data_IF_710212188693
#
_entry.id   IF_710212188693
#
_cell.length_a   1.000
_cell.length_b   1.000
_cell.length_c   1.000
_cell.angle_alpha   90.00
_cell.angle_beta   90.00
_cell.angle_gamma   90.00
#
_symmetry.space_group_name_H-M   'P 1'
#
loop_
_entity.id
_entity.type
_entity.pdbx_description
1 polymer ?
2 non-polymer ?
3 non-polymer ?
4 water ?
#
# COMPACT_ATOMS: atom_id res chain seq x y z
N UNK A 15 -1.39 -1.71 33.94
CA UNK A 15 -1.59 -1.80 32.49
C UNK A 15 -1.42 -3.21 31.94
N UNK A 16 -2.25 -3.60 30.98
CA UNK A 16 -2.12 -4.91 30.37
C UNK A 16 -0.73 -5.06 29.73
N UNK A 17 -0.30 -6.32 29.60
CA UNK A 17 1.03 -6.67 29.14
C UNK A 17 0.94 -7.82 28.14
N UNK A 18 1.74 -7.74 27.09
CA UNK A 18 1.82 -8.77 26.06
C UNK A 18 3.28 -9.05 25.77
N UNK A 19 3.72 -10.29 25.99
CA UNK A 19 5.11 -10.70 25.79
C UNK A 19 6.07 -9.71 26.46
N UNK A 20 5.84 -9.44 27.74
CA UNK A 20 6.68 -8.55 28.49
C UNK A 20 6.61 -7.09 28.09
N UNK A 21 5.80 -6.73 27.10
CA UNK A 21 5.68 -5.35 26.63
C UNK A 21 4.42 -4.72 27.18
N UNK A 22 4.52 -3.46 27.62
CA UNK A 22 3.34 -2.74 28.06
C UNK A 22 2.40 -2.55 26.89
N UNK A 23 1.10 -2.73 27.14
CA UNK A 23 0.07 -2.56 26.11
C UNK A 23 -1.11 -1.89 26.83
N UNK A 24 -0.99 -0.58 27.01
CA UNK A 24 -1.81 0.16 27.97
C UNK A 24 -3.09 0.67 27.29
N UNK A 25 -4.01 -0.26 27.06
CA UNK A 25 -5.26 0.04 26.37
C UNK A 25 -6.50 -0.26 27.21
N UNK A 26 -6.33 -0.77 28.43
CA UNK A 26 -7.47 -0.98 29.31
C UNK A 26 -7.99 0.32 29.88
N UNK A 27 -9.19 0.28 30.46
CA UNK A 27 -10.08 -0.89 30.57
C UNK A 27 -10.98 -1.16 29.35
N UNK A 28 -11.08 -0.24 28.38
CA UNK A 28 -12.01 -0.48 27.28
C UNK A 28 -11.63 -1.71 26.47
N UNK A 29 -10.35 -1.89 26.17
CA UNK A 29 -9.88 -2.97 25.31
C UNK A 29 -9.13 -4.00 26.14
N UNK A 30 -9.57 -5.25 26.10
CA UNK A 30 -8.98 -6.30 26.94
C UNK A 30 -8.80 -7.56 26.11
N UNK A 31 -8.40 -8.64 26.79
CA UNK A 31 -8.20 -9.93 26.17
C UNK A 31 -7.31 -9.80 24.93
N UNK A 32 -6.13 -9.24 25.15
CA UNK A 32 -5.19 -9.03 24.06
C UNK A 32 -4.54 -10.34 23.65
N UNK A 33 -4.34 -10.51 22.35
CA UNK A 33 -3.57 -11.63 21.83
C UNK A 33 -2.56 -11.09 20.82
N UNK A 34 -1.31 -11.50 20.97
CA UNK A 34 -0.27 -11.08 20.04
C UNK A 34 -0.58 -11.54 18.63
N UNK A 35 -0.39 -10.65 17.66
CA UNK A 35 -0.50 -10.98 16.24
C UNK A 35 0.86 -10.94 15.55
N UNK A 36 1.57 -9.83 15.68
CA UNK A 36 2.89 -9.68 15.09
C UNK A 36 3.47 -8.34 15.47
N UNK A 37 4.65 -8.06 14.94
CA UNK A 37 5.30 -6.79 15.22
C UNK A 37 6.14 -6.36 14.03
N UNK A 38 6.26 -5.05 13.88
CA UNK A 38 7.13 -4.43 12.90
C UNK A 38 8.39 -3.87 13.54
N UNK A 39 8.98 -2.87 12.87
CA UNK A 39 10.24 -2.33 13.34
C UNK A 39 10.10 -1.55 14.64
N UNK A 40 8.98 -0.84 14.82
CA UNK A 40 8.82 0.02 15.99
C UNK A 40 7.42 -0.10 16.57
N UNK A 41 6.89 -1.32 16.63
CA UNK A 41 5.55 -1.49 17.17
C UNK A 41 5.20 -2.96 17.32
N UNK A 42 4.01 -3.18 17.89
CA UNK A 42 3.45 -4.51 18.09
C UNK A 42 1.96 -4.45 17.84
N UNK A 43 1.43 -5.47 17.18
CA UNK A 43 0.01 -5.55 16.85
C UNK A 43 -0.60 -6.69 17.64
N UNK A 44 -1.76 -6.42 18.26
CA UNK A 44 -2.53 -7.42 18.98
C UNK A 44 -3.98 -7.38 18.53
N UNK A 45 -4.66 -8.50 18.69
CA UNK A 45 -6.11 -8.47 18.69
C UNK A 45 -6.61 -8.16 20.09
N UNK A 46 -7.81 -7.58 20.17
CA UNK A 46 -8.39 -7.25 21.46
C UNK A 46 -9.90 -7.24 21.34
N UNK A 47 -10.56 -7.17 22.49
CA UNK A 47 -12.00 -7.05 22.58
C UNK A 47 -12.36 -5.65 23.04
N UNK A 48 -13.21 -4.99 22.27
CA UNK A 48 -13.75 -3.69 22.62
C UNK A 48 -14.96 -3.92 23.51
N UNK A 49 -14.77 -3.78 24.83
CA UNK A 49 -15.88 -4.00 25.76
C UNK A 49 -16.98 -2.96 25.61
N UNK A 50 -16.68 -1.81 25.04
CA UNK A 50 -17.69 -0.76 24.93
C UNK A 50 -18.62 -1.02 23.75
N UNK A 51 -18.05 -1.27 22.58
CA UNK A 51 -18.83 -1.57 21.39
C UNK A 51 -19.05 -3.06 21.18
N UNK A 52 -18.47 -3.92 22.02
CA UNK A 52 -18.65 -5.37 21.96
C UNK A 52 -18.27 -5.90 20.58
N UNK A 53 -17.01 -5.65 20.20
CA UNK A 53 -16.50 -6.06 18.90
C UNK A 53 -15.03 -6.41 19.05
N UNK A 54 -14.54 -7.27 18.16
CA UNK A 54 -13.13 -7.61 18.11
C UNK A 54 -12.39 -6.60 17.23
N UNK A 55 -11.24 -6.14 17.71
CA UNK A 55 -10.47 -5.12 17.01
C UNK A 55 -9.00 -5.56 16.93
N UNK A 56 -8.25 -4.86 16.09
CA UNK A 56 -6.80 -4.90 16.10
C UNK A 56 -6.29 -3.63 16.75
N UNK A 57 -5.21 -3.73 17.52
CA UNK A 57 -4.59 -2.57 18.14
C UNK A 57 -3.10 -2.59 17.80
N UNK A 58 -2.62 -1.53 17.17
CA UNK A 58 -1.21 -1.39 16.80
C UNK A 58 -0.55 -0.43 17.77
N UNK A 59 0.39 -0.94 18.57
CA UNK A 59 1.22 -0.08 19.40
C UNK A 59 2.36 0.47 18.56
N UNK A 60 2.46 1.79 18.45
CA UNK A 60 3.50 2.47 17.69
C UNK A 60 4.35 3.29 18.65
N UNK A 61 5.68 3.12 18.59
CA UNK A 61 6.63 3.89 19.40
C UNK A 61 7.63 4.56 18.47
N UNK A 62 7.26 5.68 17.85
CA UNK A 62 8.08 6.29 16.79
C UNK A 62 8.91 7.51 17.18
N UNK A 63 8.81 8.00 18.40
CA UNK A 63 9.24 9.38 18.67
C UNK A 63 10.74 9.55 18.79
N UNK A 64 11.53 8.47 18.80
CA UNK A 64 12.98 8.64 18.82
C UNK A 64 13.58 8.77 17.42
N UNK A 65 12.80 8.57 16.37
CA UNK A 65 13.31 8.59 15.01
C UNK A 65 12.41 9.45 14.12
N UNK A 66 13.02 10.43 13.45
CA UNK A 66 12.26 11.33 12.59
C UNK A 66 11.47 10.58 11.52
N UNK A 67 12.07 9.52 10.96
CA UNK A 67 11.40 8.79 9.88
C UNK A 67 10.15 8.07 10.38
N UNK A 68 10.22 7.43 11.55
CA UNK A 68 9.04 6.76 12.09
C UNK A 68 7.93 7.78 12.37
N UNK A 69 8.31 8.96 12.88
CA UNK A 69 7.33 10.01 13.13
C UNK A 69 6.66 10.46 11.84
N UNK A 70 7.45 10.66 10.78
CA UNK A 70 6.89 10.97 9.47
C UNK A 70 5.83 9.95 9.07
N UNK A 71 6.19 8.67 9.09
CA UNK A 71 5.26 7.64 8.63
C UNK A 71 4.05 7.55 9.54
N UNK A 72 4.24 7.71 10.85
CA UNK A 72 3.09 7.67 11.75
C UNK A 72 2.13 8.80 11.46
N UNK A 73 2.64 10.01 11.27
CA UNK A 73 1.76 11.15 11.04
C UNK A 73 0.99 10.99 9.72
N UNK A 74 1.68 10.59 8.64
CA UNK A 74 1.01 10.39 7.36
C UNK A 74 -0.09 9.35 7.47
N UNK A 75 0.23 8.21 8.09
CA UNK A 75 -0.76 7.13 8.22
C UNK A 75 -2.00 7.62 8.95
N UNK A 76 -1.81 8.29 10.08
CA UNK A 76 -2.95 8.80 10.85
C UNK A 76 -3.72 9.83 10.06
N UNK A 77 -3.03 10.83 9.49
CA UNK A 77 -3.72 11.88 8.76
C UNK A 77 -4.55 11.30 7.62
N UNK A 78 -3.98 10.37 6.86
CA UNK A 78 -4.67 9.86 5.68
C UNK A 78 -5.81 8.93 6.08
N UNK A 79 -5.55 7.97 6.96
CA UNK A 79 -6.60 7.00 7.28
C UNK A 79 -7.77 7.65 8.00
N UNK A 80 -7.52 8.69 8.80
CA UNK A 80 -8.63 9.37 9.46
C UNK A 80 -9.50 10.12 8.46
N UNK A 81 -8.92 10.52 7.32
CA UNK A 81 -9.67 11.27 6.31
C UNK A 81 -10.31 10.38 5.27
N UNK A 82 -9.84 9.13 5.13
CA UNK A 82 -10.44 8.18 4.20
C UNK A 82 -11.57 7.41 4.86
N UNK A 83 -12.60 7.10 4.08
CA UNK A 83 -13.68 6.22 4.55
C UNK A 83 -14.14 5.39 3.35
N UNK A 84 -13.70 4.14 3.28
CA UNK A 84 -13.96 3.30 2.12
C UNK A 84 -13.88 1.82 2.52
N UNK A 85 -14.78 1.02 1.95
CA UNK A 85 -14.88 -0.40 2.30
C UNK A 85 -13.57 -1.15 2.06
N UNK A 86 -12.79 -0.77 1.04
CA UNK A 86 -11.57 -1.48 0.71
C UNK A 86 -10.32 -0.76 1.20
N UNK A 87 -10.46 0.05 2.24
CA UNK A 87 -9.33 0.72 2.88
C UNK A 87 -9.49 0.56 4.39
N UNK A 88 -8.41 0.15 5.07
CA UNK A 88 -8.50 -0.05 6.52
C UNK A 88 -8.82 1.27 7.19
N UNK A 89 -9.68 1.22 8.21
CA UNK A 89 -10.03 2.41 8.95
C UNK A 89 -9.40 2.48 10.32
N UNK A 90 -9.38 3.67 10.92
CA UNK A 90 -8.99 3.85 12.31
C UNK A 90 -10.25 4.06 13.13
N UNK A 91 -10.47 3.21 14.14
CA UNK A 91 -11.62 3.33 15.02
C UNK A 91 -11.35 4.24 16.21
N UNK A 92 -10.13 4.20 16.73
CA UNK A 92 -9.78 4.87 17.97
C UNK A 92 -8.25 5.02 17.99
N UNK A 93 -7.78 6.00 18.77
CA UNK A 93 -6.34 6.18 18.99
C UNK A 93 -6.16 6.50 20.47
N UNK A 94 -5.32 5.72 21.15
CA UNK A 94 -5.04 5.91 22.58
C UNK A 94 -3.64 6.47 22.72
N UNK A 95 -3.50 7.53 23.50
CA UNK A 95 -2.19 8.03 23.89
C UNK A 95 -2.35 8.88 25.14
N UNK A 96 -1.23 9.30 25.70
CA UNK A 96 -1.23 9.95 27.01
C UNK A 96 -1.93 11.31 26.94
N UNK A 97 -2.54 11.76 28.04
CA UNK A 97 -3.23 13.07 28.02
C UNK A 97 -2.29 14.26 27.91
N UNK A 98 -0.98 14.09 28.14
CA UNK A 98 -0.01 15.17 28.00
C UNK A 98 1.12 14.72 27.09
N UNK A 99 1.63 15.65 26.29
CA UNK A 99 2.60 15.29 25.26
C UNK A 99 3.88 14.74 25.87
N UNK A 100 4.26 15.25 27.05
CA UNK A 100 5.49 14.78 27.69
C UNK A 100 5.41 13.30 28.04
N UNK A 101 4.23 12.81 28.43
CA UNK A 101 4.04 11.41 28.78
C UNK A 101 3.76 10.53 27.56
N UNK A 102 3.55 11.10 26.39
CA UNK A 102 3.25 10.31 25.21
C UNK A 102 4.54 9.73 24.65
N UNK A 103 4.75 8.42 24.87
CA UNK A 103 5.85 7.69 24.25
C UNK A 103 5.37 6.65 23.26
N UNK A 104 4.10 6.24 23.33
CA UNK A 104 3.51 5.24 22.45
C UNK A 104 2.16 5.76 21.97
N UNK A 105 1.75 5.29 20.80
CA UNK A 105 0.42 5.56 20.28
C UNK A 105 -0.21 4.23 19.90
N UNK A 106 -1.45 4.00 20.34
CA UNK A 106 -2.17 2.77 20.05
C UNK A 106 -3.25 3.09 19.02
N UNK A 107 -3.11 2.53 17.83
CA UNK A 107 -4.09 2.72 16.76
C UNK A 107 -5.01 1.52 16.72
N UNK A 108 -6.29 1.75 17.01
CA UNK A 108 -7.30 0.69 17.03
C UNK A 108 -7.93 0.60 15.64
N UNK A 109 -7.96 -0.61 15.09
CA UNK A 109 -8.46 -0.84 13.73
C UNK A 109 -9.36 -2.07 13.70
N UNK A 110 -10.15 -2.17 12.63
CA UNK A 110 -10.88 -3.40 12.39
C UNK A 110 -9.92 -4.58 12.38
N UNK A 111 -10.36 -5.70 12.96
CA UNK A 111 -9.54 -6.88 13.03
C UNK A 111 -9.66 -7.66 11.72
N UNK A 112 -8.53 -7.83 11.04
CA UNK A 112 -8.42 -8.67 9.87
C UNK A 112 -7.90 -10.03 10.27
N UNK A 113 -8.10 -11.02 9.40
CA UNK A 113 -7.67 -12.39 9.67
C UNK A 113 -6.34 -12.75 9.05
N UNK A 114 -5.99 -12.17 7.90
CA UNK A 114 -4.75 -12.54 7.22
C UNK A 114 -4.44 -11.45 6.21
N UNK A 115 -3.42 -11.68 5.38
CA UNK A 115 -3.08 -10.78 4.28
C UNK A 115 -2.75 -11.62 3.06
N UNK A 116 -2.65 -10.95 1.92
CA UNK A 116 -2.45 -11.66 0.66
C UNK A 116 -1.09 -12.35 0.62
N UNK A 117 -0.09 -11.78 1.28
CA UNK A 117 1.22 -12.42 1.37
C UNK A 117 1.09 -13.80 2.02
N UNK A 118 0.54 -13.85 3.24
CA UNK A 118 0.40 -15.13 3.92
C UNK A 118 -0.46 -16.09 3.10
N UNK A 119 -1.53 -15.57 2.48
CA UNK A 119 -2.45 -16.42 1.72
C UNK A 119 -1.73 -17.10 0.56
N UNK A 120 -0.93 -16.33 -0.18
CA UNK A 120 -0.21 -16.91 -1.31
C UNK A 120 0.89 -17.86 -0.90
N UNK A 121 1.21 -17.92 0.40
CA UNK A 121 2.16 -18.92 0.91
C UNK A 121 1.58 -20.32 0.90
N UNK A 122 0.25 -20.45 0.86
CA UNK A 122 -0.39 -21.76 0.98
C UNK A 122 -1.51 -22.00 -0.03
N UNK A 123 -2.00 -20.98 -0.72
CA UNK A 123 -3.18 -21.11 -1.58
C UNK A 123 -2.82 -20.76 -3.01
N UNK A 124 -3.23 -21.61 -3.94
CA UNK A 124 -3.21 -21.31 -5.37
C UNK A 124 -4.62 -20.87 -5.74
N UNK A 125 -4.79 -19.58 -6.01
CA UNK A 125 -6.12 -19.02 -6.18
C UNK A 125 -6.70 -19.41 -7.54
N UNK A 126 -7.99 -19.70 -7.57
CA UNK A 126 -8.69 -19.85 -8.83
C UNK A 126 -8.80 -18.50 -9.54
N UNK A 127 -9.02 -18.56 -10.86
CA UNK A 127 -9.23 -17.34 -11.62
C UNK A 127 -10.34 -16.49 -11.01
N UNK A 128 -11.44 -17.13 -10.61
CA UNK A 128 -12.56 -16.36 -10.08
C UNK A 128 -12.14 -15.57 -8.85
N UNK A 129 -11.33 -16.18 -7.98
CA UNK A 129 -10.94 -15.51 -6.75
C UNK A 129 -9.86 -14.46 -7.00
N UNK A 130 -9.00 -14.68 -7.99
CA UNK A 130 -8.04 -13.66 -8.39
C UNK A 130 -8.79 -12.42 -8.86
N UNK A 131 -9.80 -12.61 -9.70
CA UNK A 131 -10.62 -11.51 -10.19
C UNK A 131 -11.29 -10.76 -9.05
N UNK A 132 -11.88 -11.50 -8.11
CA UNK A 132 -12.51 -10.90 -6.93
C UNK A 132 -11.51 -10.03 -6.16
N UNK A 133 -10.33 -10.56 -5.85
CA UNK A 133 -9.35 -9.75 -5.11
C UNK A 133 -8.92 -8.54 -5.94
N UNK A 134 -8.60 -8.75 -7.22
CA UNK A 134 -8.15 -7.64 -8.06
C UNK A 134 -9.18 -6.52 -8.11
N UNK A 135 -10.46 -6.86 -8.23
CA UNK A 135 -11.48 -5.82 -8.25
C UNK A 135 -11.44 -4.98 -6.98
N UNK A 136 -11.34 -5.64 -5.82
CA UNK A 136 -11.35 -4.91 -4.56
C UNK A 136 -10.13 -4.03 -4.42
N UNK A 137 -8.97 -4.50 -4.88
CA UNK A 137 -7.76 -3.66 -4.87
C UNK A 137 -7.99 -2.40 -5.70
N UNK A 138 -8.48 -2.58 -6.94
CA UNK A 138 -8.65 -1.44 -7.82
C UNK A 138 -9.78 -0.53 -7.35
N UNK A 139 -10.82 -1.10 -6.73
CA UNK A 139 -11.89 -0.28 -6.19
C UNK A 139 -11.37 0.63 -5.07
N UNK A 140 -10.56 0.06 -4.17
CA UNK A 140 -9.91 0.90 -3.17
C UNK A 140 -8.95 1.90 -3.79
N UNK A 141 -8.13 1.45 -4.74
CA UNK A 141 -7.15 2.34 -5.35
C UNK A 141 -7.82 3.52 -6.05
N UNK A 142 -8.98 3.29 -6.67
CA UNK A 142 -9.69 4.39 -7.32
C UNK A 142 -10.01 5.50 -6.32
N UNK A 143 -10.48 5.12 -5.13
CA UNK A 143 -10.75 6.11 -4.09
C UNK A 143 -9.48 6.84 -3.68
N UNK A 144 -8.40 6.08 -3.44
CA UNK A 144 -7.13 6.69 -3.03
C UNK A 144 -6.67 7.73 -4.05
N UNK A 145 -6.67 7.35 -5.32
CA UNK A 145 -6.20 8.27 -6.36
C UNK A 145 -7.14 9.46 -6.53
N UNK A 146 -8.44 9.27 -6.29
CA UNK A 146 -9.37 10.40 -6.40
C UNK A 146 -9.10 11.44 -5.32
N UNK A 147 -8.53 11.03 -4.19
CA UNK A 147 -8.10 11.95 -3.14
C UNK A 147 -6.74 12.58 -3.45
N UNK A 148 -6.20 12.32 -4.65
CA UNK A 148 -4.91 12.86 -5.07
C UNK A 148 -3.76 12.32 -4.22
N UNK A 149 -3.86 11.05 -3.84
CA UNK A 149 -2.88 10.40 -2.98
C UNK A 149 -2.24 9.24 -3.75
N UNK A 150 -0.92 9.10 -3.59
CA UNK A 150 -0.19 7.92 -4.05
C UNK A 150 0.10 7.05 -2.84
N UNK A 151 -0.26 5.77 -2.91
CA UNK A 151 0.06 4.88 -1.79
C UNK A 151 1.55 4.60 -1.73
N UNK A 152 2.15 4.23 -2.86
CA UNK A 152 3.59 4.11 -3.09
C UNK A 152 4.21 2.84 -2.49
N UNK A 153 3.44 2.03 -1.76
CA UNK A 153 3.98 0.83 -1.13
C UNK A 153 2.98 -0.32 -1.22
N UNK A 154 2.27 -0.41 -2.35
CA UNK A 154 1.35 -1.52 -2.53
C UNK A 154 2.11 -2.81 -2.75
N UNK A 155 1.73 -3.84 -2.01
CA UNK A 155 2.35 -5.15 -2.10
C UNK A 155 1.44 -6.14 -1.36
N UNK A 156 1.62 -7.44 -1.57
CA UNK A 156 0.67 -8.40 -0.99
C UNK A 156 0.50 -8.25 0.51
N UNK A 157 1.58 -7.98 1.26
CA UNK A 157 1.49 -7.89 2.72
C UNK A 157 0.73 -6.67 3.20
N UNK A 158 0.48 -5.68 2.35
CA UNK A 158 -0.34 -4.52 2.70
C UNK A 158 -1.77 -4.65 2.24
N UNK A 159 -2.18 -5.86 1.83
CA UNK A 159 -3.56 -6.15 1.43
C UNK A 159 -4.11 -7.15 2.45
N UNK A 160 -4.91 -6.67 3.38
CA UNK A 160 -5.45 -7.52 4.43
C UNK A 160 -6.84 -8.03 4.05
N UNK A 161 -7.18 -9.21 4.57
CA UNK A 161 -8.48 -9.83 4.36
C UNK A 161 -9.11 -10.11 5.72
N UNK A 162 -10.39 -9.76 5.86
CA UNK A 162 -11.15 -10.06 7.07
C UNK A 162 -11.86 -11.41 6.94
N UNK A 163 -12.61 -11.78 7.99
CA UNK A 163 -13.11 -13.15 8.07
C UNK A 163 -14.17 -13.46 7.01
N UNK A 164 -14.79 -12.43 6.42
CA UNK A 164 -15.73 -12.63 5.33
C UNK A 164 -15.08 -12.38 3.96
N UNK A 165 -13.74 -12.37 3.90
CA UNK A 165 -12.99 -12.28 2.66
C UNK A 165 -13.09 -10.91 2.00
N UNK A 166 -13.27 -9.86 2.79
CA UNK A 166 -13.22 -8.49 2.28
C UNK A 166 -11.77 -8.00 2.33
N UNK A 167 -11.32 -7.38 1.25
CA UNK A 167 -9.94 -6.93 1.13
C UNK A 167 -9.84 -5.45 1.46
N UNK A 168 -8.89 -5.09 2.32
CA UNK A 168 -8.66 -3.70 2.69
C UNK A 168 -7.19 -3.36 2.47
N UNK A 169 -6.94 -2.23 1.82
CA UNK A 169 -5.59 -1.71 1.64
C UNK A 169 -5.14 -1.04 2.92
N UNK A 170 -3.91 -1.31 3.34
CA UNK A 170 -3.41 -0.78 4.60
C UNK A 170 -2.01 -0.19 4.42
N UNK A 171 -1.48 0.34 5.52
CA UNK A 171 -0.13 0.89 5.63
C UNK A 171 0.12 2.05 4.69
N UNK A 172 -0.32 3.26 5.08
CA UNK A 172 -0.15 4.46 4.26
C UNK A 172 1.06 5.30 4.72
N UNK A 173 1.98 4.70 5.48
CA UNK A 173 3.13 5.44 6.01
C UNK A 173 4.06 6.00 4.97
N UNK A 174 4.06 5.46 3.75
CA UNK A 174 4.89 5.97 2.67
C UNK A 174 4.10 6.77 1.63
N UNK A 175 2.83 7.04 1.90
CA UNK A 175 2.02 7.73 0.91
C UNK A 175 2.49 9.18 0.73
N UNK A 176 2.03 9.78 -0.37
CA UNK A 176 2.29 11.18 -0.66
C UNK A 176 1.08 11.75 -1.40
N UNK A 177 0.93 13.05 -1.30
CA UNK A 177 -0.03 13.77 -2.13
C UNK A 177 0.57 13.95 -3.52
N UNK A 178 -0.20 13.61 -4.56
CA UNK A 178 0.33 13.53 -5.91
C UNK A 178 0.74 14.91 -6.44
N UNK A 179 1.98 15.01 -6.92
CA UNK A 179 2.49 16.22 -7.54
C UNK A 179 3.74 15.88 -8.37
N UNK A 180 3.58 15.55 -9.65
CA UNK A 180 4.70 15.21 -10.54
C UNK A 180 5.75 16.31 -10.59
N UNK A 191 13.06 3.74 2.52
CA UNK A 191 13.78 2.63 3.14
C UNK A 191 12.85 1.47 3.46
N UNK A 192 12.31 0.83 2.43
CA UNK A 192 11.43 -0.32 2.60
C UNK A 192 12.25 -1.59 2.42
N UNK A 193 11.70 -2.70 2.91
CA UNK A 193 12.39 -3.99 2.82
C UNK A 193 12.13 -4.70 1.50
N UNK A 194 10.90 -4.65 1.00
CA UNK A 194 10.51 -5.34 -0.23
C UNK A 194 10.27 -4.31 -1.34
N UNK A 195 11.16 -4.30 -2.33
CA UNK A 195 11.12 -3.34 -3.43
C UNK A 195 10.69 -3.99 -4.75
N UNK A 196 10.24 -5.24 -4.71
CA UNK A 196 9.89 -5.98 -5.93
C UNK A 196 8.65 -5.44 -6.63
N UNK A 197 7.90 -4.54 -5.98
CA UNK A 197 6.65 -4.02 -6.54
C UNK A 197 6.79 -2.58 -7.00
N UNK A 198 7.99 -2.01 -6.99
CA UNK A 198 8.22 -0.63 -7.37
C UNK A 198 8.43 -0.48 -8.88
N UNK A 199 7.84 0.58 -9.44
CA UNK A 199 7.90 0.83 -10.88
C UNK A 199 9.32 1.13 -11.34
N UNK A 200 9.61 0.90 -12.63
CA UNK A 200 10.99 1.09 -13.11
C UNK A 200 11.47 2.52 -13.06
N UNK A 201 10.58 3.50 -13.21
CA UNK A 201 11.02 4.88 -13.12
C UNK A 201 11.54 5.22 -11.73
N UNK A 202 11.10 4.51 -10.69
CA UNK A 202 11.65 4.70 -9.36
C UNK A 202 13.07 4.15 -9.29
N UNK A 203 13.29 2.94 -9.82
CA UNK A 203 14.63 2.36 -9.84
C UNK A 203 15.61 3.23 -10.62
N UNK A 204 15.16 3.79 -11.74
CA UNK A 204 15.99 4.65 -12.58
C UNK A 204 16.19 6.04 -11.97
N UNK A 205 15.57 6.32 -10.82
CA UNK A 205 15.69 7.62 -10.16
C UNK A 205 15.19 8.73 -11.07
N UNK A 206 13.98 8.54 -11.61
CA UNK A 206 13.34 9.57 -12.42
C UNK A 206 12.84 10.70 -11.52
N UNK A 207 12.75 11.89 -12.11
CA UNK A 207 12.40 13.10 -11.37
C UNK A 207 11.06 12.99 -10.65
N UNK A 208 9.96 13.02 -11.40
CA UNK A 208 8.65 13.06 -10.77
C UNK A 208 7.76 11.87 -11.10
N UNK A 209 7.30 11.18 -10.05
CA UNK A 209 6.44 10.02 -10.21
C UNK A 209 4.98 10.44 -10.16
N UNK A 210 4.11 9.57 -10.67
CA UNK A 210 2.69 9.84 -10.80
C UNK A 210 1.90 8.70 -10.17
N UNK A 211 0.57 8.82 -10.23
CA UNK A 211 -0.30 7.73 -9.82
C UNK A 211 0.05 6.42 -10.52
N UNK A 212 0.71 6.49 -11.67
CA UNK A 212 1.00 5.27 -12.42
C UNK A 212 1.91 4.31 -11.66
N UNK A 213 2.67 4.79 -10.67
CA UNK A 213 3.53 3.85 -9.96
C UNK A 213 2.69 2.86 -9.14
N UNK A 214 1.53 3.28 -8.62
CA UNK A 214 0.65 2.34 -7.92
C UNK A 214 0.08 1.31 -8.89
N UNK A 215 -0.27 1.74 -10.11
CA UNK A 215 -0.79 0.78 -11.08
C UNK A 215 0.24 -0.32 -11.36
N UNK A 216 1.51 0.06 -11.49
CA UNK A 216 2.57 -0.93 -11.70
C UNK A 216 2.58 -1.95 -10.56
N UNK A 217 2.55 -1.47 -9.32
CA UNK A 217 2.51 -2.37 -8.17
C UNK A 217 1.35 -3.34 -8.26
N UNK A 218 0.17 -2.84 -8.63
CA UNK A 218 -0.99 -3.72 -8.75
C UNK A 218 -0.73 -4.78 -9.82
N UNK A 219 -0.11 -4.37 -10.93
CA UNK A 219 0.27 -5.34 -11.95
C UNK A 219 1.18 -6.42 -11.38
N UNK A 220 2.15 -6.03 -10.54
CA UNK A 220 3.04 -7.00 -9.93
C UNK A 220 2.27 -7.96 -9.03
N UNK A 221 1.30 -7.43 -8.29
CA UNK A 221 0.47 -8.27 -7.41
C UNK A 221 -0.39 -9.23 -8.22
N UNK A 222 -0.99 -8.74 -9.30
CA UNK A 222 -1.77 -9.62 -10.17
C UNK A 222 -0.93 -10.78 -10.69
N UNK A 223 0.29 -10.47 -11.14
CA UNK A 223 1.17 -11.52 -11.64
C UNK A 223 1.47 -12.55 -10.55
N UNK A 224 1.65 -12.08 -9.32
CA UNK A 224 1.95 -13.00 -8.22
C UNK A 224 0.74 -13.84 -7.83
N UNK A 225 -0.48 -13.32 -8.03
CA UNK A 225 -1.67 -14.13 -7.80
C UNK A 225 -1.82 -15.21 -8.86
N UNK A 226 -1.31 -14.97 -10.06
CA UNK A 226 -1.45 -15.94 -11.15
C UNK A 226 -0.47 -17.09 -11.06
N UNK A 227 0.64 -16.92 -10.34
CA UNK A 227 1.70 -17.92 -10.33
C UNK A 227 2.24 -18.23 -8.94
N UNK A 228 1.90 -17.44 -7.93
CA UNK A 228 2.46 -17.61 -6.58
C UNK A 228 3.97 -17.42 -6.56
N UNK A 229 4.48 -16.58 -7.47
CA UNK A 229 5.86 -16.16 -7.52
C UNK A 229 5.88 -14.68 -7.82
N UNK A 230 6.82 -13.93 -7.24
CA UNK A 230 7.02 -12.55 -7.68
C UNK A 230 7.49 -12.53 -9.13
N UNK A 231 7.00 -11.54 -9.89
CA UNK A 231 7.37 -11.51 -11.30
C UNK A 231 8.71 -10.81 -11.54
N UNK A 232 9.08 -9.84 -10.70
CA UNK A 232 10.31 -9.07 -10.87
C UNK A 232 11.10 -9.03 -9.57
N UNK A 233 11.58 -10.17 -9.09
CA UNK A 233 12.47 -10.19 -7.93
C UNK A 233 13.88 -9.77 -8.31
N UNK A 234 14.70 -9.58 -7.28
CA UNK A 234 16.09 -9.20 -7.50
C UNK A 234 16.77 -8.68 -6.26
N UNK A 235 18.10 -8.84 -6.19
CA UNK A 235 18.85 -8.40 -5.02
C UNK A 235 18.94 -6.89 -4.91
N UNK A 236 18.80 -6.16 -6.02
CA UNK A 236 18.92 -4.72 -6.00
C UNK A 236 18.27 -4.16 -7.27
N UNK A 237 18.25 -2.82 -7.37
CA UNK A 237 17.55 -2.17 -8.48
C UNK A 237 18.11 -2.61 -9.82
N UNK A 238 19.43 -2.65 -9.95
CA UNK A 238 20.05 -3.06 -11.20
C UNK A 238 19.57 -4.46 -11.60
N UNK A 239 19.60 -5.40 -10.65
CA UNK A 239 19.11 -6.75 -10.90
C UNK A 239 17.63 -6.74 -11.25
N UNK A 240 16.82 -6.04 -10.46
CA UNK A 240 15.38 -6.00 -10.73
C UNK A 240 15.10 -5.39 -12.09
N UNK A 241 15.81 -4.34 -12.45
CA UNK A 241 15.60 -3.72 -13.76
C UNK A 241 15.88 -4.71 -14.89
N UNK A 242 16.92 -5.54 -14.72
CA UNK A 242 17.21 -6.55 -15.75
C UNK A 242 16.08 -7.57 -15.84
N UNK A 243 15.52 -7.98 -14.71
CA UNK A 243 14.34 -8.86 -14.73
C UNK A 243 13.22 -8.21 -15.53
N UNK A 244 12.96 -6.93 -15.29
CA UNK A 244 11.89 -6.23 -15.99
C UNK A 244 12.17 -6.19 -17.50
N UNK A 245 13.37 -5.71 -17.86
CA UNK A 245 13.70 -5.59 -19.28
C UNK A 245 13.73 -6.94 -19.97
N UNK A 246 14.06 -8.01 -19.25
CA UNK A 246 14.05 -9.33 -19.85
C UNK A 246 12.67 -9.83 -20.18
N UNK A 247 11.65 -9.34 -19.48
CA UNK A 247 10.28 -9.74 -19.73
C UNK A 247 9.60 -8.79 -20.71
N UNK A 248 9.66 -7.48 -20.44
CA UNK A 248 9.01 -6.50 -21.30
C UNK A 248 9.77 -6.23 -22.59
N UNK A 249 11.03 -6.61 -22.66
CA UNK A 249 11.87 -6.26 -23.80
C UNK A 249 12.39 -4.84 -23.71
N UNK A 250 13.32 -4.53 -24.59
CA UNK A 250 13.95 -3.22 -24.56
C UNK A 250 12.92 -2.13 -24.88
N UNK A 251 12.91 -1.04 -24.12
CA UNK A 251 11.98 0.05 -24.40
C UNK A 251 12.42 0.85 -25.63
N UNK A 252 11.44 1.47 -26.28
CA UNK A 252 11.71 2.31 -27.43
C UNK A 252 12.11 3.72 -26.97
N UNK A 253 12.55 4.52 -27.94
CA UNK A 253 12.90 5.92 -27.65
C UNK A 253 11.72 6.67 -27.08
N UNK A 254 10.51 6.44 -27.62
CA UNK A 254 9.32 7.06 -27.09
C UNK A 254 9.16 6.77 -25.60
N UNK A 255 9.37 5.51 -25.20
CA UNK A 255 9.26 5.16 -23.79
C UNK A 255 10.38 5.79 -22.98
N UNK A 256 11.62 5.75 -23.50
CA UNK A 256 12.75 6.30 -22.77
C UNK A 256 12.55 7.79 -22.45
N UNK A 257 11.89 8.53 -23.34
CA UNK A 257 11.72 9.96 -23.13
C UNK A 257 10.94 10.29 -21.87
N UNK A 258 10.18 9.33 -21.34
CA UNK A 258 9.45 9.54 -20.09
C UNK A 258 10.36 9.51 -18.87
N UNK A 259 11.60 9.03 -19.02
CA UNK A 259 12.57 9.01 -17.92
C UNK A 259 13.28 10.35 -17.92
N UNK A 260 12.94 11.20 -16.95
CA UNK A 260 13.51 12.55 -16.90
C UNK A 260 15.02 12.49 -16.72
N UNK A 261 15.52 11.47 -16.01
CA UNK A 261 16.94 11.34 -15.74
C UNK A 261 17.69 11.05 -17.04
N UNK A 262 18.50 12.00 -17.50
CA UNK A 262 19.27 11.80 -18.72
C UNK A 262 20.26 10.66 -18.56
N UNK A 263 20.86 10.51 -17.37
CA UNK A 263 21.82 9.43 -17.17
C UNK A 263 21.15 8.07 -17.29
N UNK A 264 19.92 7.94 -16.79
CA UNK A 264 19.20 6.68 -16.91
C UNK A 264 18.87 6.37 -18.37
N UNK A 265 18.56 7.40 -19.16
CA UNK A 265 18.25 7.16 -20.56
C UNK A 265 19.47 6.73 -21.34
N UNK A 266 20.63 7.36 -21.10
CA UNK A 266 21.86 6.91 -21.72
C UNK A 266 22.17 5.47 -21.32
N UNK A 267 22.02 5.15 -20.03
CA UNK A 267 22.25 3.80 -19.57
C UNK A 267 21.41 2.79 -20.35
N UNK A 268 20.10 2.99 -20.38
CA UNK A 268 19.21 2.02 -21.04
C UNK A 268 19.56 1.86 -22.52
N UNK A 269 19.83 2.96 -23.20
CA UNK A 269 20.21 2.88 -24.61
C UNK A 269 21.50 2.10 -24.84
N UNK A 270 22.29 1.86 -23.80
CA UNK A 270 23.56 1.16 -23.93
C UNK A 270 23.44 -0.34 -23.66
N UNK A 271 22.27 -0.80 -23.25
CA UNK A 271 22.09 -2.20 -22.91
C UNK A 271 21.83 -3.03 -24.15
N UNK A 272 22.18 -4.32 -24.12
CA UNK A 272 21.89 -5.18 -25.26
C UNK A 272 20.39 -5.30 -25.48
N UNK A 273 20.00 -5.52 -26.74
CA UNK A 273 18.59 -5.61 -27.07
C UNK A 273 17.97 -6.84 -26.42
N UNK A 274 16.73 -6.67 -25.97
CA UNK A 274 15.97 -7.74 -25.34
C UNK A 274 14.61 -7.83 -26.02
N UNK A 275 14.19 -9.06 -26.34
CA UNK A 275 12.88 -9.29 -26.94
C UNK A 275 11.84 -9.45 -25.85
N UNK A 276 10.61 -9.05 -26.17
CA UNK A 276 9.50 -9.18 -25.25
C UNK A 276 9.06 -10.63 -25.14
N UNK A 277 8.93 -11.12 -23.90
CA UNK A 277 8.43 -12.46 -23.65
C UNK A 277 6.91 -12.41 -23.60
N UNK A 278 6.22 -13.11 -24.49
CA UNK A 278 4.75 -13.07 -24.47
C UNK A 278 4.21 -13.53 -23.12
N UNK A 279 3.16 -12.85 -22.67
CA UNK A 279 2.63 -13.13 -21.34
C UNK A 279 2.12 -14.56 -21.22
N UNK A 280 1.59 -15.13 -22.31
CA UNK A 280 1.08 -16.49 -22.22
C UNK A 280 2.21 -17.52 -22.13
N UNK A 281 3.44 -17.14 -22.47
CA UNK A 281 4.57 -18.04 -22.25
C UNK A 281 4.92 -18.12 -20.76
N UNK A 282 4.81 -16.99 -20.04
CA UNK A 282 5.07 -17.00 -18.62
C UNK A 282 3.89 -17.55 -17.82
N UNK A 283 2.67 -17.23 -18.24
CA UNK A 283 1.45 -17.63 -17.53
C UNK A 283 0.58 -18.45 -18.49
N UNK A 284 0.96 -19.70 -18.76
CA UNK A 284 0.29 -20.47 -19.81
C UNK A 284 -1.14 -20.84 -19.48
N UNK A 285 -1.55 -20.79 -18.21
CA UNK A 285 -2.89 -21.20 -17.80
C UNK A 285 -3.77 -20.05 -17.35
N UNK A 286 -3.31 -18.81 -17.47
CA UNK A 286 -4.08 -17.67 -17.01
C UNK A 286 -5.15 -17.29 -18.03
N UNK A 287 -6.22 -16.69 -17.51
CA UNK A 287 -7.25 -16.09 -18.35
C UNK A 287 -6.63 -15.06 -19.28
N UNK A 288 -6.91 -15.19 -20.59
CA UNK A 288 -6.31 -14.27 -21.55
C UNK A 288 -6.74 -12.83 -21.28
N UNK A 289 -7.94 -12.62 -20.74
CA UNK A 289 -8.34 -11.28 -20.34
C UNK A 289 -7.46 -10.77 -19.20
N UNK A 290 -7.19 -11.62 -18.21
CA UNK A 290 -6.29 -11.24 -17.13
C UNK A 290 -4.92 -10.84 -17.66
N UNK A 291 -4.43 -11.56 -18.68
CA UNK A 291 -3.11 -11.25 -19.23
C UNK A 291 -3.15 -9.94 -20.02
N UNK A 292 -4.26 -9.64 -20.69
CA UNK A 292 -4.39 -8.37 -21.40
C UNK A 292 -4.31 -7.20 -20.43
N UNK A 293 -5.04 -7.27 -19.32
CA UNK A 293 -4.97 -6.20 -18.32
C UNK A 293 -3.59 -6.15 -17.68
N UNK A 294 -3.00 -7.32 -17.40
CA UNK A 294 -1.64 -7.36 -16.89
C UNK A 294 -0.69 -6.61 -17.81
N UNK A 295 -0.84 -6.80 -19.12
CA UNK A 295 0.01 -6.10 -20.09
C UNK A 295 -0.13 -4.59 -19.94
N UNK A 296 -1.36 -4.10 -19.74
CA UNK A 296 -1.60 -2.67 -19.65
C UNK A 296 -1.12 -2.08 -18.34
N UNK A 297 -1.02 -2.88 -17.28
CA UNK A 297 -0.51 -2.40 -16.00
C UNK A 297 1.02 -2.42 -15.97
N UNK A 298 1.63 -3.45 -16.52
CA UNK A 298 3.09 -3.58 -16.54
C UNK A 298 3.68 -3.07 -17.85
N UNK A 299 3.34 -1.85 -18.25
CA UNK A 299 3.99 -1.20 -19.37
C UNK A 299 5.09 -0.28 -18.85
N UNK A 300 6.24 -0.31 -19.52
CA UNK A 300 7.38 0.48 -19.09
C UNK A 300 7.03 1.96 -19.01
N UNK A 301 6.42 2.50 -20.06
CA UNK A 301 6.09 3.91 -20.15
C UNK A 301 4.99 4.26 -19.15
N UNK A 302 5.27 5.04 -18.10
CA UNK A 302 4.20 5.37 -17.14
C UNK A 302 3.08 6.17 -17.78
N UNK A 303 3.36 6.91 -18.86
CA UNK A 303 2.32 7.68 -19.52
C UNK A 303 1.32 6.79 -20.27
N UNK A 304 1.77 5.65 -20.77
CA UNK A 304 0.87 4.72 -21.45
C UNK A 304 0.27 3.69 -20.50
N UNK A 305 0.77 3.61 -19.27
CA UNK A 305 0.25 2.67 -18.31
C UNK A 305 -1.23 2.94 -18.04
N UNK A 306 -2.05 1.88 -18.00
CA UNK A 306 -3.48 2.05 -17.82
C UNK A 306 -3.76 2.71 -16.47
N UNK A 307 -4.85 3.47 -16.41
CA UNK A 307 -5.25 4.17 -15.19
C UNK A 307 -6.29 3.36 -14.43
N UNK A 308 -6.46 3.71 -13.15
CA UNK A 308 -7.29 2.88 -12.28
C UNK A 308 -8.72 2.78 -12.80
N UNK A 309 -9.31 3.90 -13.19
CA UNK A 309 -10.69 3.86 -13.69
C UNK A 309 -10.79 3.07 -14.99
N UNK A 310 -9.76 3.13 -15.84
CA UNK A 310 -9.76 2.32 -17.06
C UNK A 310 -9.56 0.85 -16.75
N UNK A 311 -8.73 0.54 -15.75
CA UNK A 311 -8.54 -0.85 -15.35
C UNK A 311 -9.83 -1.46 -14.79
N UNK A 312 -10.59 -0.68 -14.02
CA UNK A 312 -11.86 -1.19 -13.50
C UNK A 312 -12.82 -1.55 -14.62
N UNK A 313 -12.79 -0.81 -15.74
CA UNK A 313 -13.68 -1.06 -16.86
C UNK A 313 -13.11 -2.07 -17.85
N UNK A 314 -12.00 -2.72 -17.51
CA UNK A 314 -11.43 -3.72 -18.41
C UNK A 314 -12.31 -4.98 -18.42
N UNK A 315 -12.44 -5.66 -19.56
CA UNK A 315 -13.34 -6.82 -19.62
C UNK A 315 -13.06 -7.88 -18.57
N UNK A 316 -11.82 -7.99 -18.08
CA UNK A 316 -11.52 -8.98 -17.05
C UNK A 316 -12.31 -8.77 -15.77
N UNK A 317 -12.77 -7.55 -15.53
CA UNK A 317 -13.52 -7.25 -14.32
C UNK A 317 -14.99 -6.96 -14.60
N UNK A 318 -15.51 -7.36 -15.76
CA UNK A 318 -16.88 -6.99 -16.11
C UNK A 318 -17.92 -7.63 -15.19
N UNK A 319 -17.59 -8.74 -14.53
CA UNK A 319 -18.53 -9.32 -13.57
C UNK A 319 -18.76 -8.42 -12.37
N UNK A 320 -17.78 -7.57 -12.03
CA UNK A 320 -17.83 -6.73 -10.84
C UNK A 320 -18.01 -5.25 -11.15
N UNK A 321 -17.60 -4.79 -12.31
CA UNK A 321 -17.56 -3.36 -12.61
C UNK A 321 -18.93 -2.72 -12.41
N UNK A 322 -18.99 -1.72 -11.54
CA UNK A 322 -20.22 -1.01 -11.25
C UNK A 322 -19.89 0.40 -10.78
N UNK A 323 -19.77 1.37 -11.69
CA UNK A 323 -19.27 2.69 -11.29
C UNK A 323 -20.10 3.37 -10.23
N UNK A 324 -21.43 3.20 -10.26
CA UNK A 324 -22.29 3.79 -9.24
C UNK A 324 -22.02 3.24 -7.85
N UNK A 325 -21.30 2.12 -7.74
CA UNK A 325 -20.93 1.52 -6.47
C UNK A 325 -19.41 1.55 -6.25
N UNK A 326 -18.73 2.49 -6.90
CA UNK A 326 -17.28 2.64 -6.79
C UNK A 326 -16.99 4.09 -6.47
N UNK A 327 -17.09 4.47 -5.20
CA UNK A 327 -17.10 5.89 -4.85
C UNK A 327 -15.71 6.51 -4.83
N UNK A 328 -15.71 7.84 -4.84
CA UNK A 328 -14.49 8.64 -4.80
C UNK A 328 -14.52 9.50 -3.55
N UNK A 329 -13.34 10.03 -3.21
CA UNK A 329 -13.23 10.88 -2.03
C UNK A 329 -13.94 12.20 -2.27
N UNK A 330 -14.56 12.74 -1.21
CA UNK A 330 -15.31 13.98 -1.34
C UNK A 330 -14.37 15.14 -1.68
N UNK A 331 -13.34 15.33 -0.87
CA UNK A 331 -12.38 16.40 -1.07
C UNK A 331 -10.97 15.80 -1.18
N UNK A 332 -10.29 15.95 -2.31
CA UNK A 332 -8.92 15.47 -2.41
C UNK A 332 -7.99 16.29 -1.52
N UNK A 333 -6.84 15.70 -1.21
CA UNK A 333 -5.89 16.41 -0.35
C UNK A 333 -5.38 17.68 -1.03
N UNK A 334 -4.67 17.53 -2.15
CA UNK A 334 -4.05 18.66 -2.83
C UNK A 334 -3.34 19.58 -1.85
N UNK A 335 -2.77 18.98 -0.78
CA UNK A 335 -2.13 19.71 0.32
C UNK A 335 -0.88 18.92 0.72
N UNK A 336 0.18 19.07 -0.07
CA UNK A 336 1.45 18.42 0.23
C UNK A 336 1.86 18.65 1.67
N UNK A 337 1.92 17.57 2.45
CA UNK A 337 2.17 17.70 3.88
C UNK A 337 3.51 18.37 4.17
N UNK A 338 4.55 17.99 3.42
CA UNK A 338 5.89 18.56 3.60
C UNK A 338 6.38 18.34 5.04
N UNK A 339 6.71 17.08 5.32
CA UNK A 339 7.21 16.67 6.62
C UNK A 339 8.69 16.32 6.61
N UNK A 340 9.31 16.32 5.43
CA UNK A 340 10.63 15.72 5.24
C UNK A 340 11.75 16.47 5.96
N UNK A 341 11.53 17.72 6.35
CA UNK A 341 12.56 18.48 7.06
C UNK A 341 12.12 18.93 8.45
N UNK A 342 11.02 18.40 8.97
CA UNK A 342 10.58 18.78 10.32
C UNK A 342 11.30 17.93 11.35
N UNK A 343 11.85 18.53 12.40
CA UNK A 343 12.47 17.72 13.46
C UNK A 343 11.44 16.85 14.16
N UNK A 344 11.91 15.74 14.74
CA UNK A 344 10.99 14.79 15.33
C UNK A 344 10.18 15.41 16.47
N UNK A 345 10.67 16.48 17.09
CA UNK A 345 9.89 17.14 18.12
C UNK A 345 8.70 17.88 17.53
N UNK A 346 8.89 18.55 16.38
CA UNK A 346 7.76 19.14 15.68
C UNK A 346 6.78 18.06 15.24
N UNK A 347 7.29 16.95 14.69
CA UNK A 347 6.41 15.87 14.26
C UNK A 347 5.63 15.30 15.44
N UNK A 348 6.25 15.18 16.61
CA UNK A 348 5.52 14.67 17.78
C UNK A 348 4.39 15.60 18.17
N UNK A 349 4.61 16.92 18.10
CA UNK A 349 3.53 17.85 18.38
C UNK A 349 2.39 17.69 17.38
N UNK A 350 2.72 17.45 16.10
CA UNK A 350 1.69 17.28 15.09
C UNK A 350 0.89 16.00 15.36
N UNK A 351 1.57 14.94 15.78
CA UNK A 351 0.89 13.69 16.09
C UNK A 351 0.01 13.85 17.33
N UNK A 352 0.48 14.62 18.31
CA UNK A 352 -0.34 14.91 19.49
C UNK A 352 -1.62 15.63 19.08
N UNK A 353 -1.51 16.67 18.26
CA UNK A 353 -2.68 17.43 17.84
C UNK A 353 -3.61 16.58 16.98
N UNK A 354 -3.05 15.72 16.13
CA UNK A 354 -3.86 14.93 15.20
C UNK A 354 -4.67 13.87 15.92
N UNK A 355 -4.19 13.39 17.06
CA UNK A 355 -4.85 12.37 17.84
C UNK A 355 -5.75 12.95 18.93
N UNK A 356 -5.84 14.27 19.01
CA UNK A 356 -6.57 14.89 20.12
C UNK A 356 -8.06 14.64 20.04
N UNK A 357 -8.60 14.40 18.84
CA UNK A 357 -10.04 14.21 18.70
C UNK A 357 -10.54 12.96 19.42
N UNK A 358 -9.64 12.06 19.82
CA UNK A 358 -10.00 10.84 20.53
C UNK A 358 -9.89 10.99 22.04
N UNK A 359 -9.54 12.17 22.53
CA UNK A 359 -9.38 12.49 23.94
C UNK A 359 -10.67 13.08 24.50
N UNK A 360 -11.06 12.69 25.71
CA UNK A 360 -12.22 13.34 26.34
C UNK A 360 -11.97 14.82 26.54
N UNK A 361 -12.86 15.64 25.98
CA UNK A 361 -12.78 17.07 26.17
C UNK A 361 -12.05 17.82 25.07
N UNK A 362 -12.32 17.45 23.83
CA UNK A 362 -11.65 18.08 22.70
C UNK A 362 -12.58 19.06 21.98
X LIG B 1 6.41 -4.62 8.88
X LIG B 1 4.73 -4.43 8.78
X LIG B 1 4.12 -5.63 8.09
X LIG B 1 4.39 -3.17 8.01
X LIG B 1 4.11 -4.34 10.31
X LIG B 1 2.56 -3.95 10.68
X LIG B 1 2.52 -2.96 11.76
X LIG B 1 1.87 -3.22 9.61
X LIG B 1 1.72 -5.32 11.08
X LIG B 1 2.38 -6.35 11.76
X LIG B 1 1.51 -7.57 11.75
X LIG B 1 0.18 -7.27 12.28
X LIG B 1 1.32 -8.07 10.35
X LIG B 1 1.37 -9.50 10.36
X LIG B 1 -0.02 -7.62 9.96
X LIG B 1 -0.62 -8.52 9.02
X LIG B 1 -0.80 -7.59 11.25
X LIG B 1 -1.83 -6.60 11.19
X LIG B 1 -1.59 -5.33 10.93
X LIG B 1 -2.74 -4.64 10.93
X LIG B 1 -3.80 -5.62 11.25
X LIG B 1 -3.11 -6.90 11.40
X LIG B 1 -3.79 -7.99 11.70
X LIG B 1 -5.08 -7.94 11.85
X LIG B 1 -5.76 -6.83 11.71
X LIG B 1 -5.20 -5.68 11.44
X LIG B 1 -6.02 -4.47 11.31
X LIG C 1 -12.69 -20.18 -1.13
X LIG C 1 -12.45 -18.79 -1.32
X LIG C 1 -12.95 -17.81 -0.35
X LIG C 1 -12.14 -15.73 0.70
X LIG C 1 -10.60 -15.76 0.71
X LIG C 1 -10.15 -16.15 2.09
X LIG C 1 -10.63 -15.95 4.57
X LIG C 1 -11.85 -15.67 5.43
X LIG C 1 -9.55 -14.90 4.83
X LIG C 1 -10.09 -17.35 4.87
X LIG C 1 -9.97 -16.62 -0.37
X LIG C 1 -10.62 -16.74 -1.73
X LIG C 1 -11.94 -15.99 -1.76
X LIG C 1 -12.81 -16.32 -0.54
X LIG C 1 -14.21 -15.69 -0.70
X LIG C 1 -14.98 -16.26 -1.89
X LIG C 1 -15.66 -17.47 -1.77
X LIG C 1 -16.34 -18.00 -2.86
X LIG C 1 -16.37 -17.32 -4.07
X LIG C 1 -15.70 -16.11 -4.19
X LIG C 1 -15.01 -15.58 -3.10
X LIG C 1 -13.51 -18.24 0.63
X LIG C 1 -9.06 -16.66 2.27
X LIG C 1 -11.03 -15.87 3.22
X LIG C 1 -8.91 -17.18 -0.15
#
# INVERSE_FOLDING_TARGET
GSASMAAAAAAGAGPEMVRGQVFDVGPRYTNLSYIGEGAYGMVCSAYDNVNKVRVAIKKISPFEHQTYCQRTLREIKILLRFRHENIIGINDIIRAPTIEQMKDVYIVQDLMETDLYKLLKTQHLSNDHICYFLYQILRGLKYIHSANVLHRDLKPSNLLLNTTCDLKICDFGLARVADPDHDHTGFLTEYVATRWYRAPEIMLNSKGYTKSIDIWSVGCILAEMLSNRPIFPGKHYLDQLNHILGILGSPSQEDLNCIINLKARNYLLSLPHKNKVPWNRLFPNADSKALDLLDKMLTFNPHKRIEVEQALAHPYLEQYYDPSDEPIAEAPFKFDMELDDLPKEKLKELIFEETARFQPGYRS
AN2 N3B PB O2B O1B O3A PA O1A O2A O5' C5' C4' O4' C3' O3' C2' O2' C1' N9 C8 N7 C5 C4 N3 C2 N1 C6 N6
D2I C15 O C14 C3 C2 C16 C17 C18 C19 C20 C1 C6 C5 C4 C7 C8 C9 C10 C11 C12 C13 O1 O2 O3 O4
#
